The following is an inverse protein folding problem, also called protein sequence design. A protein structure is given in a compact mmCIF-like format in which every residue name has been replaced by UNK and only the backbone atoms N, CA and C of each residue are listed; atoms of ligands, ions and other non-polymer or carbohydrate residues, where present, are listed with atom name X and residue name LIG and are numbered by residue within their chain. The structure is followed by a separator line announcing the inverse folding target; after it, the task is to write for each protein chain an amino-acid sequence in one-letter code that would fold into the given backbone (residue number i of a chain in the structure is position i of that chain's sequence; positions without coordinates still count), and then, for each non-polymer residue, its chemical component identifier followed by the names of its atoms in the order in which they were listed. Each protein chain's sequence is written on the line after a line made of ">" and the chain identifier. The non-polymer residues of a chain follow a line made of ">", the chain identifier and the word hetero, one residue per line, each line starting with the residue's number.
data_IF_890572682780
#
_entry.id   IF_890572682780
#
_cell.length_a   1.000
_cell.length_b   1.000
_cell.length_c   1.000
_cell.angle_alpha   90.00
_cell.angle_beta   90.00
_cell.angle_gamma   90.00
#
_symmetry.space_group_name_H-M   'P 1'
#
loop_
_entity.id
_entity.type
_entity.pdbx_description
1 polymer ?
#
# COMPACT_ATOMS: atom_id res chain seq x y z
N UNK A 1 23.71 -15.52 17.36
CA UNK A 1 23.29 -14.18 16.75
C UNK A 1 21.75 -14.14 17.37
N UNK A 2 21.36 -13.49 17.85
CA UNK A 2 20.00 -13.59 18.66
C UNK A 2 18.96 -13.20 17.41
N UNK A 3 17.55 -13.67 17.31
CA UNK A 3 16.67 -13.29 15.84
C UNK A 3 16.74 -11.87 15.33
N UNK A 4 16.21 -10.99 16.96
CA UNK A 4 16.38 -10.00 16.60
C UNK A 4 17.42 -9.01 15.81
N UNK A 5 18.59 -10.00 16.66
CA UNK A 5 20.03 -9.28 15.26
C UNK A 5 19.61 -9.48 13.81
N UNK A 6 19.37 -10.42 13.61
CA UNK A 6 18.80 -11.11 12.17
C UNK A 6 17.52 -10.33 11.38
N UNK A 7 16.57 -10.06 12.14
CA UNK A 7 15.61 -9.00 11.95
C UNK A 7 16.36 -7.65 11.81
N UNK A 8 16.86 -6.88 12.30
CA UNK A 8 17.96 -5.61 12.74
C UNK A 8 18.56 -5.69 11.26
N UNK A 9 19.17 -6.44 11.21
CA UNK A 9 20.37 -6.76 9.70
C UNK A 9 19.50 -6.76 8.47
N UNK A 10 18.19 -7.69 8.52
CA UNK A 10 17.25 -7.75 7.53
C UNK A 10 16.84 -6.43 7.05
N UNK A 11 16.56 -5.77 8.54
CA UNK A 11 15.46 -4.49 8.22
C UNK A 11 16.19 -3.08 7.08
N UNK A 12 17.73 -3.74 7.67
CA UNK A 12 18.76 -2.56 6.71
C UNK A 12 18.41 -3.11 5.55
N UNK A 13 18.72 -4.10 4.99
CA UNK A 13 18.66 -4.85 3.94
C UNK A 13 17.76 -4.56 2.66
N UNK A 14 16.64 -4.25 3.73
CA UNK A 14 15.15 -4.21 2.98
C UNK A 14 15.03 -2.64 2.79
N UNK A 15 15.79 -1.82 3.58
CA UNK A 15 15.56 -0.51 3.68
C UNK A 15 16.25 -0.52 2.20
N UNK A 16 17.38 -0.72 2.16
CA UNK A 16 18.75 -0.64 1.22
C UNK A 16 17.94 -0.96 -0.11
N UNK A 17 17.31 -2.53 -0.32
CA UNK A 17 16.63 -2.65 -1.82
C UNK A 17 15.88 -1.49 -2.28
N UNK A 18 14.86 -1.39 -1.00
CA UNK A 18 13.79 -0.59 -1.70
C UNK A 18 14.27 0.79 -2.30
N UNK A 19 15.39 1.36 -1.45
CA UNK A 19 15.98 2.25 -1.81
C UNK A 19 16.98 2.38 -2.84
N UNK A 20 17.00 1.42 -3.08
CA UNK A 20 17.57 1.52 -5.04
C UNK A 20 16.47 1.04 -5.64
N UNK A 21 15.57 0.52 -5.50
CA UNK A 21 14.48 0.32 -6.51
C UNK A 21 13.67 1.42 -6.49
N UNK A 22 13.33 2.62 -5.86
CA UNK A 22 13.49 3.95 -5.64
C UNK A 22 14.05 4.64 -6.46
N UNK A 23 15.09 4.59 -6.24
CA UNK A 23 16.21 5.14 -7.29
C UNK A 23 16.18 5.34 -8.44
N UNK A 24 16.49 3.39 -8.88
CA UNK A 24 16.41 3.04 -10.17
C UNK A 24 15.01 3.45 -10.92
N UNK A 25 13.62 3.47 -9.90
CA UNK A 25 12.25 3.83 -11.10
C UNK A 25 12.38 4.77 -11.34
N UNK A 26 12.66 6.33 -10.32
CA UNK A 26 12.90 7.51 -10.62
C UNK A 26 13.73 8.00 -11.45
N UNK A 27 15.12 7.26 -11.53
CA UNK A 27 16.34 7.44 -12.19
C UNK A 27 15.61 7.09 -14.14
N UNK A 28 15.70 6.17 -14.18
CA UNK A 28 14.85 5.45 -15.20
C UNK A 28 13.85 6.34 -15.89
N UNK A 29 13.12 7.28 -15.10
CA UNK A 29 11.70 7.80 -15.70
C UNK A 29 12.14 9.11 -15.61
N UNK A 30 13.04 10.12 -14.94
CA UNK A 30 13.95 11.14 -15.20
C UNK A 30 14.71 10.89 -16.69
N UNK A 31 15.44 9.97 -16.39
CA UNK A 31 16.19 9.99 -17.67
C UNK A 31 15.55 9.81 -18.69
N UNK A 32 14.35 9.23 -19.01
CA UNK A 32 13.58 8.89 -20.29
C UNK A 32 12.59 9.79 -20.59
N UNK A 33 12.41 10.89 -19.76
CA UNK A 33 12.23 12.37 -19.80
C UNK A 33 12.83 13.08 -19.91
N UNK A 34 14.29 13.28 -19.76
CA UNK A 34 15.11 14.12 -20.12
C UNK A 34 15.87 13.50 -21.45
N UNK A 35 15.99 12.16 -22.09
CA UNK A 35 16.90 11.80 -23.52
C UNK A 35 15.62 11.25 -24.21
N UNK A 36 13.93 11.23 -24.12
CA UNK A 36 13.43 11.19 -25.09
C UNK A 36 13.15 12.07 -25.92
N UNK A 37 13.42 12.78 -27.28
CA UNK A 37 13.11 13.56 -27.74
C UNK A 37 11.51 13.42 -27.90
N UNK A 38 11.16 15.05 -27.61
CA UNK A 38 9.63 14.99 -27.43
C UNK A 38 8.68 14.48 -28.83
N UNK A 39 9.27 14.69 -29.71
CA UNK A 39 8.74 13.62 -31.08
C UNK A 39 8.23 12.34 -30.81
N UNK A 40 8.68 11.68 -29.86
CA UNK A 40 8.53 9.92 -29.91
C UNK A 40 7.81 9.29 -28.67
N UNK A 41 7.14 10.70 -27.66
CA UNK A 41 6.26 10.31 -26.95
C UNK A 41 4.97 9.51 -27.54
N UNK A 42 4.58 8.07 -27.79
CA UNK A 42 3.55 7.83 -28.21
C UNK A 42 2.19 9.36 -27.97
N UNK A 43 1.78 9.51 -29.20
CA UNK A 43 0.61 10.66 -28.97
C UNK A 43 -0.36 9.53 -28.74
N UNK A 44 -0.94 9.42 -27.53
CA UNK A 44 -2.29 9.07 -26.92
C UNK A 44 -3.20 9.65 -27.56
N UNK A 45 -3.90 9.39 -28.67
CA UNK A 45 -4.92 10.02 -29.53
C UNK A 45 -5.91 10.01 -28.32
N UNK A 46 -5.76 11.23 -27.29
CA UNK A 46 -7.29 11.47 -26.66
C UNK A 46 -8.09 12.03 -28.10
N UNK A 47 -8.87 11.60 -28.31
CA UNK A 47 -9.69 12.37 -29.38
C UNK A 47 -10.25 13.70 -28.71
N UNK A 48 -9.57 14.68 -29.01
CA UNK A 48 -9.90 16.05 -29.06
C UNK A 48 -11.21 16.07 -29.67
N UNK A 49 -11.73 17.71 -29.44
CA UNK A 49 -11.41 18.19 -27.95
C UNK A 49 -12.01 18.02 -26.92
N UNK A 50 -11.48 17.23 -25.42
CA UNK A 50 -11.87 17.91 -24.11
C UNK A 50 -11.89 19.07 -24.02
N UNK A 51 -13.17 19.57 -23.56
CA UNK A 51 -13.38 20.66 -23.08
C UNK A 51 -12.07 20.80 -22.06
N UNK A 52 -11.54 22.27 -21.97
CA UNK A 52 -10.25 22.76 -20.78
C UNK A 52 -11.41 22.75 -19.68
N UNK A 53 -10.61 22.31 -18.76
CA UNK A 53 -11.41 22.04 -16.99
C UNK A 53 -10.34 23.01 -16.47
N UNK A 54 -10.43 23.08 -14.96
CA UNK A 54 -10.05 24.21 -13.99
C UNK A 54 -9.28 23.00 -13.25
N UNK A 55 -8.41 23.48 -12.19
CA UNK A 55 -7.33 22.15 -11.81
C UNK A 55 -8.53 21.62 -10.93
N UNK A 56 -9.00 21.96 -9.70
CA UNK A 56 -9.97 21.23 -9.33
C UNK A 56 -11.36 20.52 -9.76
N UNK A 57 -11.62 20.76 -11.11
CA UNK A 57 -12.53 19.79 -11.86
C UNK A 57 -11.77 18.73 -12.58
N UNK A 58 -10.57 19.04 -12.89
CA UNK A 58 -9.98 17.93 -13.14
C UNK A 58 -9.46 16.92 -12.27
N UNK A 59 -8.64 17.24 -10.95
CA UNK A 59 -8.60 16.65 -9.77
C UNK A 59 -10.27 16.00 -9.73
N UNK A 60 -11.38 16.16 -9.40
CA UNK A 60 -12.43 15.61 -9.12
C UNK A 60 -12.63 14.57 -10.61
N UNK A 61 -12.87 15.33 -11.36
CA UNK A 61 -12.42 14.04 -12.16
C UNK A 61 -11.92 13.00 -12.20
N UNK A 62 -10.53 13.18 -12.39
CA UNK A 62 -9.25 11.89 -12.32
C UNK A 62 -9.60 11.11 -11.22
N UNK A 63 -9.82 12.31 -9.68
CA UNK A 63 -9.86 11.12 -8.45
C UNK A 63 -10.91 10.74 -7.82
N UNK A 64 -12.07 11.37 -8.31
CA UNK A 64 -13.37 11.15 -7.62
C UNK A 64 -13.99 10.16 -8.66
N UNK A 65 -14.76 10.90 -9.88
CA UNK A 65 -15.01 10.19 -10.66
C UNK A 65 -14.68 9.22 -11.71
N UNK A 66 -13.61 9.13 -11.61
CA UNK A 66 -12.55 7.81 -12.15
C UNK A 66 -12.98 6.72 -11.01
N UNK A 67 -12.27 7.11 -10.00
CA UNK A 67 -12.79 5.74 -8.55
C UNK A 67 -13.82 5.81 -8.58
N UNK A 68 -15.09 6.75 -8.18
CA UNK A 68 -16.72 5.83 -8.05
C UNK A 68 -17.41 5.49 -9.45
N UNK A 69 -16.21 5.46 -11.03
CA UNK A 69 -17.34 4.87 -11.72
C UNK A 69 -16.35 3.76 -11.97
N UNK A 70 -14.59 3.66 -11.39
CA UNK A 70 -14.26 2.03 -11.39
C UNK A 70 -15.23 0.82 -10.45
N UNK A 71 -15.93 1.51 -9.21
CA UNK A 71 -16.20 0.97 -8.25
C UNK A 71 -17.55 0.80 -8.25
N UNK A 72 -18.63 1.33 -9.17
CA UNK A 72 -20.00 1.24 -9.70
C UNK A 72 -19.85 0.28 -10.57
N UNK A 73 -18.95 -0.34 -11.09
CA UNK A 73 -18.99 -1.72 -11.74
C UNK A 73 -18.31 -3.05 -11.13
N UNK A 74 -17.55 -2.92 -9.60
CA UNK A 74 -17.45 -4.09 -9.02
C UNK A 74 -18.67 -4.57 -8.24
N UNK A 75 -19.04 -6.15 -8.18
CA UNK A 75 -19.77 -6.49 -7.26
C UNK A 75 -19.85 -6.09 -5.57
N UNK A 76 -20.84 -6.13 -5.44
CA UNK A 76 -20.58 -5.69 -3.82
C UNK A 76 -19.32 -6.25 -2.69
N UNK A 77 -19.70 -7.33 -3.03
CA UNK A 77 -18.52 -8.34 -2.10
C UNK A 77 -16.92 -7.87 -2.74
N UNK A 78 -16.53 -7.57 -3.83
CA UNK A 78 -15.60 -6.90 -4.22
C UNK A 78 -15.33 -5.40 -3.10
N UNK A 79 -16.34 -5.19 -3.90
CA UNK A 79 -16.18 -3.48 -3.47
C UNK A 79 -16.48 -3.55 -1.76
N UNK A 80 -16.74 -4.29 -1.09
CA UNK A 80 -16.82 -4.41 0.76
C UNK A 80 -15.38 -4.50 0.74
N UNK A 81 -15.07 -6.02 0.17
CA UNK A 81 -14.07 -6.25 0.51
C UNK A 81 -12.24 -5.36 0.62
N UNK A 82 -12.87 -4.63 -0.67
CA UNK A 82 -11.32 -3.45 -0.91
C UNK A 82 -11.64 -2.68 0.33
N UNK A 83 -12.84 -1.91 0.37
CA UNK A 83 -12.83 -0.83 1.69
C UNK A 83 -12.80 -1.41 2.59
N UNK A 84 -13.09 -2.49 3.21
CA UNK A 84 -12.34 -3.06 4.36
C UNK A 84 -10.96 -3.52 4.88
N UNK A 85 -10.23 -3.69 3.63
CA UNK A 85 -8.93 -3.96 3.16
C UNK A 85 -8.09 -2.14 3.25
N UNK A 86 -8.69 -1.45 3.33
CA UNK A 86 -8.34 -0.12 2.96
C UNK A 86 -8.43 0.54 4.47
N UNK A 87 -9.19 0.43 5.23
CA UNK A 87 -9.38 0.88 6.20
C UNK A 87 -8.63 0.30 7.50
N UNK A 88 -8.36 -1.36 6.84
CA UNK A 88 -7.03 -1.94 8.19
C UNK A 88 -6.26 -1.45 7.48
N UNK A 89 -5.44 -1.50 6.34
CA UNK A 89 -4.36 -0.93 5.92
C UNK A 89 -4.29 0.02 6.72
N UNK A 90 -4.81 1.24 6.19
CA UNK A 90 -4.86 2.69 6.47
C UNK A 90 -4.89 2.94 8.65
N UNK A 91 -5.32 2.31 8.76
CA UNK A 91 -5.46 2.05 10.66
C UNK A 91 -3.68 1.44 10.62
N UNK A 92 -3.45 0.67 10.44
CA UNK A 92 -2.36 -0.22 10.69
C UNK A 92 -0.91 0.65 10.36
N UNK A 93 -0.87 1.09 9.15
CA UNK A 93 -0.16 2.14 8.75
C UNK A 93 0.23 3.22 9.90
N UNK A 94 -1.34 4.10 10.17
CA UNK A 94 -1.33 4.84 11.01
C UNK A 94 -0.28 4.53 12.60
N UNK A 95 -0.89 3.51 13.06
CA UNK A 95 -0.45 2.78 13.90
C UNK A 95 0.79 2.85 14.09
N UNK A 96 1.42 2.05 13.50
CA UNK A 96 3.31 2.33 13.09
C UNK A 96 4.03 3.67 12.83
N UNK A 97 2.98 4.36 12.18
CA UNK A 97 3.42 5.94 11.81
C UNK A 97 3.49 6.39 13.15
N UNK A 98 3.16 6.16 13.72
CA UNK A 98 2.36 6.81 15.32
C UNK A 98 3.43 6.49 16.22
N UNK A 99 3.77 5.39 16.32
CA UNK A 99 4.77 4.49 16.64
C UNK A 99 6.30 5.38 16.61
N UNK A 100 6.62 5.37 15.26
CA UNK A 100 7.78 6.20 14.66
C UNK A 100 7.76 7.62 15.32
N UNK A 101 6.39 7.89 15.13
CA UNK A 101 6.23 9.64 15.30
C UNK A 101 7.01 9.83 17.11
N UNK A 102 6.50 9.20 17.68
CA UNK A 102 6.52 8.47 19.48
C UNK A 102 7.77 9.08 19.58
N UNK A 103 8.78 7.80 18.68
CA UNK A 103 10.41 7.75 19.29
C UNK A 103 11.15 8.87 19.15
N UNK A 104 10.89 9.22 18.01
CA UNK A 104 11.15 10.85 17.14
C UNK A 104 10.81 12.12 18.13
N UNK A 105 9.58 12.39 19.01
CA UNK A 105 9.23 13.03 19.43
C UNK A 105 9.75 12.97 21.10
N UNK A 106 10.17 11.71 21.17
CA UNK A 106 10.61 11.46 23.00
C UNK A 106 12.26 11.55 22.63
N UNK A 107 13.00 11.54 21.75
CA UNK A 107 14.56 11.60 21.61
C UNK A 107 14.75 10.11 21.14
N UNK A 108 13.81 9.19 22.10
CA UNK A 108 14.28 7.55 21.83
C UNK A 108 14.74 6.78 20.54
N UNK A 109 14.45 7.41 20.17
CA UNK A 109 15.42 7.32 18.37
C UNK A 109 16.88 7.55 18.86
N UNK A 110 17.26 8.26 19.38
CA UNK A 110 18.94 8.80 19.37
C UNK A 110 19.39 7.66 20.64
N UNK A 111 18.50 7.20 21.17
CA UNK A 111 19.13 6.26 22.65
C UNK A 111 18.93 5.02 22.74
N UNK A 112 18.54 4.04 21.95
CA UNK A 112 17.34 2.78 21.37
C UNK A 112 18.62 2.50 20.63
N UNK A 113 19.03 1.13 20.91
CA UNK A 113 19.57 0.40 19.43
C UNK A 113 18.76 0.06 18.47
N UNK A 114 18.95 0.07 17.22
CA UNK A 114 18.21 -0.80 16.14
C UNK A 114 17.22 -1.76 16.36
N UNK A 115 17.42 -3.16 17.20
CA UNK A 115 16.85 -3.94 17.67
C UNK A 115 15.84 -3.12 18.62
N UNK A 116 16.11 -2.48 19.45
CA UNK A 116 14.88 -1.97 20.29
C UNK A 116 13.88 -1.36 19.44
N UNK A 117 14.62 -0.54 18.40
CA UNK A 117 13.82 0.32 17.71
C UNK A 117 12.72 -0.44 16.82
N UNK A 118 12.75 -1.81 16.76
CA UNK A 118 12.47 -2.37 16.14
C UNK A 118 11.17 -3.21 16.67
N UNK A 119 11.60 -3.32 17.96
CA UNK A 119 10.63 -3.95 19.06
C UNK A 119 9.28 -2.39 19.24
N UNK A 120 10.15 -1.29 19.80
CA UNK A 120 9.37 -0.57 20.00
C UNK A 120 8.05 0.10 18.90
N UNK A 121 8.35 -0.22 17.25
CA UNK A 121 7.93 -0.13 16.15
C UNK A 121 6.58 -1.03 15.97
N UNK A 122 7.32 -2.18 15.80
CA UNK A 122 6.68 -3.60 14.97
C UNK A 122 6.39 -4.34 15.84
N UNK A 123 6.52 -4.31 17.65
CA UNK A 123 5.99 -5.48 18.09
C UNK A 123 4.60 -5.04 19.00
N UNK A 124 3.96 -5.07 18.65
CA UNK A 124 2.60 -4.66 18.43
C UNK A 124 1.84 -6.42 19.50
N UNK A 125 2.58 -6.53 18.88
CA UNK A 125 1.85 -8.51 19.72
C UNK A 125 1.99 -8.35 21.38
N UNK A 126 3.27 -8.14 21.85
CA UNK A 126 3.35 -8.17 23.11
C UNK A 126 2.12 -6.87 23.73
N UNK A 127 2.28 -5.97 23.22
CA UNK A 127 2.09 -4.63 23.55
C UNK A 127 0.29 -4.63 23.41
N UNK A 128 -0.48 -5.56 23.07
CA UNK A 128 -1.89 -6.04 23.43
C UNK A 128 -1.81 -6.67 24.47
N UNK A 129 -0.85 -7.15 25.17
CA UNK A 129 -1.13 -8.29 26.58
C UNK A 129 -0.06 -7.57 27.68
N UNK A 130 0.90 -6.51 27.46
CA UNK A 130 1.57 -5.74 28.00
C UNK A 130 0.84 -4.22 28.28
N UNK A 131 0.53 -3.60 29.09
CA UNK A 131 0.29 -2.04 29.33
C UNK A 131 1.21 -1.36 30.04
N UNK A 132 2.54 -2.24 30.56
CA UNK A 132 3.58 -1.18 31.08
C UNK A 132 4.72 -0.78 29.76
N UNK A 133 4.99 0.62 29.70
CA UNK A 133 5.77 0.93 29.29
C UNK A 133 5.78 1.71 27.80
N UNK A 134 4.71 1.28 27.47
CA UNK A 134 4.63 1.87 26.06
C UNK A 134 3.09 2.90 26.12
N UNK A 135 3.67 4.07 25.99
CA UNK A 135 2.96 5.32 25.68
C UNK A 135 3.29 6.13 24.36
N UNK A 136 2.32 5.55 23.17
CA UNK A 136 2.07 6.14 21.69
C UNK A 136 1.71 8.24 22.43
N UNK A 137 2.43 8.59 21.88
CA UNK A 137 2.33 10.25 22.09
C UNK A 137 2.59 10.55 23.68
N UNK A 138 3.05 10.11 24.64
CA UNK A 138 3.01 9.69 26.04
C UNK A 138 1.38 9.93 26.53
N UNK A 139 0.78 9.25 25.84
CA UNK A 139 -0.23 9.07 26.39
C UNK A 139 -1.33 8.06 26.50
N UNK A 140 -0.97 6.73 27.12
CA UNK A 140 -1.42 5.44 27.78
C UNK A 140 -2.51 5.10 27.87
N UNK A 141 -4.05 6.47 27.59
CA UNK A 141 -5.11 6.36 27.66
C UNK A 141 -5.55 5.95 26.03
N UNK A 142 -4.77 7.12 25.19
CA UNK A 142 -4.95 7.11 23.21
C UNK A 142 -4.00 5.83 22.83
N UNK A 143 -2.78 5.15 23.84
CA UNK A 143 -2.14 3.97 23.37
C UNK A 143 -3.22 2.77 23.64
N UNK A 144 -4.45 2.66 24.49
CA UNK A 144 -4.85 1.63 24.29
C UNK A 144 -6.26 1.35 23.30
N UNK A 145 -6.82 3.04 23.08
CA UNK A 145 -7.86 3.07 22.30
C UNK A 145 -7.51 2.91 20.70
N UNK A 146 -6.01 3.45 20.04
CA UNK A 146 -4.96 2.51 19.05
C UNK A 146 -4.95 1.72 19.16
N UNK A 147 -4.50 0.47 20.48
CA UNK A 147 -4.52 -0.98 20.38
C UNK A 147 -6.19 -1.39 19.81
N UNK A 148 -7.62 -1.22 20.49
CA UNK A 148 -8.19 -1.13 20.39
C UNK A 148 -8.49 -1.37 18.40
N UNK A 149 -8.88 0.37 18.01
CA UNK A 149 -8.79 0.29 16.79
C UNK A 149 -7.81 -0.69 15.69
N UNK A 150 -6.41 -0.87 16.18
CA UNK A 150 -6.00 -2.04 15.42
C UNK A 150 -6.21 -3.38 15.24
N UNK A 151 -6.94 -3.73 16.48
CA UNK A 151 -7.40 -4.81 16.65
C UNK A 151 -8.65 -5.02 15.91
N UNK A 152 -9.24 -4.75 15.77
CA UNK A 152 -10.95 -4.13 14.58
C UNK A 152 -9.85 -4.08 13.35
N UNK A 153 -8.84 -3.30 13.46
CA UNK A 153 -8.51 -3.17 11.53
C UNK A 153 -8.14 -4.77 10.92
N UNK A 154 -7.00 -5.49 12.20
CA UNK A 154 -7.14 -7.04 12.01
C UNK A 154 -8.23 -7.35 11.31
N UNK A 155 -9.09 -7.39 12.19
CA UNK A 155 -10.24 -8.74 12.00
C UNK A 155 -10.41 -8.22 10.44
N UNK A 156 -11.04 -7.03 10.23
CA UNK A 156 -11.44 -6.75 8.88
C UNK A 156 -10.66 -6.91 7.71
N UNK A 157 -8.93 -6.79 8.18
CA UNK A 157 -8.36 -6.98 7.37
C UNK A 157 -8.05 -8.88 6.82
N UNK A 158 -8.16 -9.74 7.90
CA UNK A 158 -8.73 -11.15 7.56
C UNK A 158 -10.05 -10.97 6.50
N UNK A 159 -10.77 -10.56 7.36
CA UNK A 159 -12.58 -10.48 6.25
C UNK A 159 -12.24 -10.26 5.04
N UNK A 160 -11.45 -8.97 4.58
CA UNK A 160 -11.23 -8.37 3.21
C UNK A 160 -10.16 -9.74 2.75
N UNK A 161 -9.12 -10.54 3.02
CA UNK A 161 -8.41 -11.01 2.86
C UNK A 161 -9.00 -12.24 2.09
N UNK A 162 -9.92 -12.77 2.94
CA UNK A 162 -10.58 -14.11 3.26
C UNK A 162 -12.04 -14.04 1.79
N UNK A 163 -12.31 -13.26 1.79
CA UNK A 163 -13.65 -12.46 0.25
C UNK A 163 -12.79 -12.67 -0.82
N UNK A 164 -11.43 -11.84 -0.55
CA UNK A 164 -10.86 -11.78 -1.64
C UNK A 164 -10.23 -13.31 -2.29
N UNK A 165 -9.89 -13.76 -1.58
CA UNK A 165 -9.15 -15.11 -2.24
C UNK A 165 -10.30 -15.88 -2.18
N UNK A 166 -11.55 -16.15 -1.67
CA UNK A 166 -12.88 -17.09 -1.81
C UNK A 166 -13.37 -16.34 -3.06
N UNK A 167 -13.26 -15.37 -3.32
CA UNK A 167 -14.13 -14.75 -4.74
C UNK A 167 -12.95 -15.34 -5.76
N UNK A 168 -11.52 -15.16 -5.28
CA UNK A 168 -10.77 -15.73 -6.78
C UNK A 168 -10.96 -16.88 -7.03
N UNK A 169 -11.01 -17.96 -5.89
CA UNK A 169 -11.13 -19.33 -6.03
C UNK A 169 -12.42 -19.83 -7.14
N UNK A 170 -13.65 -19.00 -6.49
CA UNK A 170 -14.85 -19.31 -7.10
C UNK A 170 -14.98 -18.52 -8.89
N UNK A 171 -13.67 -17.87 -9.48
CA UNK A 171 -13.80 -17.32 -9.78
C UNK A 171 -14.44 -16.12 -10.51
N UNK A 172 -15.83 -15.84 -8.91
CA UNK A 172 -16.41 -14.79 -8.66
C UNK A 172 -16.07 -13.29 -8.47
N UNK A 173 -14.86 -12.63 -8.66
CA UNK A 173 -13.76 -12.11 -8.39
C UNK A 173 -14.24 -10.97 -9.48
N UNK A 174 -15.66 -10.00 -9.48
CA UNK A 174 -15.83 -8.67 -10.38
C UNK A 174 -14.56 -8.47 -10.51
N UNK A 175 -14.11 -8.30 -11.45
CA UNK A 175 -12.58 -7.23 -11.73
C UNK A 175 -13.54 -5.81 -11.62
N UNK A 176 -13.04 -5.55 -10.49
CA UNK A 176 -12.39 -3.88 -11.05
C UNK A 176 -11.91 -3.35 -12.57
N UNK A 177 -13.03 -3.16 -13.30
CA UNK A 177 -12.36 -3.06 -14.69
C UNK A 177 -11.22 -2.01 -14.40
N UNK A 178 -9.82 -2.89 -15.11
CA UNK A 178 -8.06 -1.79 -14.99
C UNK A 178 -8.65 -0.06 -15.01
N UNK A 179 -8.04 0.55 -14.42
CA UNK A 179 -8.54 1.79 -14.56
C UNK A 179 -8.72 2.35 -15.31
N UNK A 180 -7.75 1.72 -16.86
CA UNK A 180 -8.53 1.88 -18.34
C UNK A 180 -9.77 2.03 -18.64
N UNK A 181 -10.75 1.52 -18.07
CA UNK A 181 -12.19 1.65 -18.27
C UNK A 181 -12.78 2.89 -18.14
N UNK A 182 -12.61 3.91 -17.30
CA UNK A 182 -12.91 5.27 -16.53
C UNK A 182 -12.41 6.02 -17.44
N UNK A 183 -10.76 5.67 -17.64
CA UNK A 183 -9.65 6.32 -18.32
C UNK A 183 -10.26 6.45 -19.48
N UNK A 184 -10.24 5.76 -20.89
CA UNK A 184 -10.93 4.76 -21.79
C UNK A 184 -12.44 5.70 -21.77
N UNK A 185 -12.96 6.46 -20.89
CA UNK A 185 -14.50 6.95 -20.81
C UNK A 185 -14.17 8.23 -20.71
N UNK A 186 -12.74 8.41 -20.11
CA UNK A 186 -12.49 10.08 -20.66
C UNK A 186 -11.76 10.33 -21.53
N UNK A 187 -11.48 9.13 -22.63
CA UNK A 187 -10.68 9.16 -23.71
C UNK A 187 -9.29 9.21 -23.83
N UNK A 188 -8.55 9.13 -22.01
CA UNK A 188 -7.43 8.98 -21.98
C UNK A 188 -7.10 7.58 -22.09
N UNK A 189 -6.32 7.20 -23.25
CA UNK A 189 -5.69 5.75 -23.60
C UNK A 189 -4.70 5.70 -22.46
N UNK A 190 -4.39 5.39 -21.07
CA UNK A 190 -3.65 5.25 -20.37
C UNK A 190 -2.27 3.31 -21.09
N UNK A 191 -1.41 3.77 -21.79
CA UNK A 191 -0.35 2.61 -21.82
C UNK A 191 -0.18 2.54 -20.39
N UNK A 192 -0.78 0.73 -20.30
CA UNK A 192 0.25 -0.20 -19.41
C UNK A 192 -0.35 -0.36 -17.81
N UNK A 193 -2.03 -0.65 -17.93
CA UNK A 193 -1.96 -1.73 -16.62
C UNK A 193 -1.50 -3.29 -17.47
N UNK A 194 -0.91 -4.02 -17.75
CA UNK A 194 -0.57 -5.24 -18.27
C UNK A 194 -1.64 -5.61 -17.46
N UNK A 195 -3.02 -6.20 -18.98
CA UNK A 195 -3.39 -7.17 -19.18
C UNK A 195 -3.50 -8.39 -19.19
N UNK A 196 -2.34 -8.72 -18.69
CA UNK A 196 -1.37 -9.91 -18.83
C UNK A 196 -1.99 -10.68 -17.84
N UNK A 197 -2.09 -11.67 -18.36
CA UNK A 197 -2.18 -13.24 -18.23
C UNK A 197 -1.42 -13.77 -17.28
N UNK A 198 -0.50 -12.72 -17.79
CA UNK A 198 0.69 -13.65 -16.78
C UNK A 198 1.62 -12.97 -15.40
N UNK A 199 0.56 -11.93 -14.94
CA UNK A 199 0.92 -10.83 -13.89
C UNK A 199 -0.44 -11.76 -12.62
N UNK A 200 -1.13 -12.28 -12.90
CA UNK A 200 -1.91 -13.18 -12.02
C UNK A 200 -1.47 -13.39 -10.87
N UNK A 201 -0.23 -14.43 -11.07
CA UNK A 201 0.40 -14.60 -10.30
C UNK A 201 0.59 -14.24 -9.27
N UNK A 202 1.43 -12.77 -9.39
CA UNK A 202 2.42 -12.09 -9.22
C UNK A 202 1.04 -11.26 -7.90
N UNK A 203 0.39 -11.32 -8.64
CA UNK A 203 -0.96 -10.35 -7.43
C UNK A 203 -1.28 -11.55 -6.37
N UNK A 204 -1.21 -12.75 -6.56
CA UNK A 204 -1.62 -13.77 -5.78
C UNK A 204 -0.84 -14.11 -4.75
N UNK A 205 0.72 -14.17 -5.21
CA UNK A 205 1.81 -13.74 -4.06
C UNK A 205 1.76 -12.55 -3.32
N UNK A 206 1.24 -11.29 -3.74
CA UNK A 206 1.33 -10.27 -3.25
C UNK A 206 0.29 -10.49 -2.37
N UNK A 207 -0.88 -10.86 -3.01
CA UNK A 207 -2.31 -11.49 -1.52
C UNK A 207 -1.61 -12.08 -0.09
N UNK A 208 -0.78 -13.42 -0.92
CA UNK A 208 -0.34 -14.19 0.49
C UNK A 208 0.01 -13.60 0.97
N UNK A 209 1.36 -12.73 0.93
CA UNK A 209 2.19 -12.00 1.80
C UNK A 209 0.98 -10.84 2.46
N UNK A 210 0.54 -10.62 2.10
CA UNK A 210 -0.55 -9.44 2.86
C UNK A 210 -1.40 -10.55 3.81
N UNK A 211 -2.01 -12.04 3.26
CA UNK A 211 -2.64 -12.66 3.84
C UNK A 211 -1.51 -13.30 5.46
N UNK A 212 -0.52 -13.17 4.85
CA UNK A 212 0.58 -14.04 6.11
C UNK A 212 0.70 -12.55 7.35
N UNK A 213 1.16 -11.21 7.22
CA UNK A 213 1.13 -10.40 7.49
C UNK A 213 0.28 -9.96 8.69
N UNK A 214 -1.11 -9.86 7.61
CA UNK A 214 -2.40 -9.85 9.11
C UNK A 214 -2.43 -11.01 9.88
N UNK A 215 -2.81 -12.15 9.06
CA UNK A 215 -2.82 -13.40 9.29
C UNK A 215 -2.10 -13.84 10.62
N UNK A 216 -1.05 -13.77 10.94
CA UNK A 216 -0.01 -13.81 11.77
C UNK A 216 -0.28 -12.78 12.82
N UNK A 217 -1.16 -11.62 12.86
CA UNK A 217 -1.20 -10.56 14.14
C UNK A 217 -2.74 -11.27 14.38
N UNK A 218 -3.45 -12.02 13.23
CA UNK A 218 -4.99 -12.59 13.97
C UNK A 218 -4.94 -13.52 14.56
N UNK A 219 -3.91 -14.53 14.21
CA UNK A 219 -3.33 -15.80 14.90
C UNK A 219 -3.04 -15.86 16.20
N UNK A 220 -2.15 -14.71 15.89
CA UNK A 220 -1.79 -14.11 17.88
C UNK A 220 -2.76 -13.45 18.68
N UNK A 221 -4.10 -12.32 18.08
CA UNK A 221 -4.71 -12.45 18.68
C UNK A 221 -5.49 -12.96 19.28
N UNK A 222 -6.08 -13.81 18.62
CA UNK A 222 -7.14 -14.68 19.04
C UNK A 222 -6.08 -16.36 19.85
N UNK A 223 -4.89 -16.00 20.39
CA UNK A 223 -4.44 -16.95 20.86
C UNK A 223 -3.96 -18.29 20.20
N UNK A 224 -3.91 -18.32 19.12
CA UNK A 224 -3.42 -19.87 18.31
C UNK A 224 -2.22 -19.72 18.20
N UNK A 225 -1.36 -18.38 17.91
CA UNK A 225 0.45 -18.37 17.52
C UNK A 225 0.60 -17.50 18.82
N UNK A 226 1.90 -17.76 19.09
CA UNK A 226 3.11 -17.34 20.35
C UNK A 226 3.41 -16.10 19.51
N UNK A 227 3.65 -14.93 20.69
CA UNK A 227 3.60 -13.79 20.65
C UNK A 227 5.76 -13.69 19.32
N UNK A 228 5.93 -14.15 19.71
CA UNK A 228 7.48 -14.15 19.30
C UNK A 228 7.01 -14.66 17.81
N UNK A 229 6.75 -15.65 17.50
CA UNK A 229 6.44 -16.71 16.12
C UNK A 229 5.77 -15.64 15.47
N UNK A 230 4.63 -15.23 15.82
CA UNK A 230 3.84 -13.78 15.58
C UNK A 230 4.37 -12.41 14.92
N UNK A 231 5.49 -12.38 15.34
CA UNK A 231 6.39 -10.84 15.26
C UNK A 231 7.31 -11.27 14.29
N UNK A 232 7.91 -12.59 14.47
CA UNK A 232 8.75 -13.20 13.11
C UNK A 232 8.10 -13.19 12.21
N UNK A 233 7.01 -14.33 11.75
CA UNK A 233 6.31 -14.45 10.62
C UNK A 233 5.80 -12.92 9.95
N UNK A 234 5.02 -11.99 10.86
CA UNK A 234 4.54 -10.81 10.35
C UNK A 234 6.10 -9.53 10.13
N UNK A 235 6.68 -9.75 10.47
CA UNK A 235 7.91 -8.98 10.34
C UNK A 235 8.80 -9.40 9.01
N UNK A 236 8.84 -10.35 9.01
CA UNK A 236 9.93 -11.20 7.85
C UNK A 236 9.25 -10.60 6.59
N UNK A 237 7.79 -11.24 6.43
CA UNK A 237 7.30 -10.86 5.52
C UNK A 237 6.62 -9.47 5.37
N UNK A 238 6.36 -8.28 6.54
CA UNK A 238 6.31 -7.12 5.88
C UNK A 238 7.93 -6.46 5.63
N UNK A 239 8.90 -7.01 6.30
CA UNK A 239 9.99 -6.45 5.56
C UNK A 239 10.58 -6.71 3.87
N UNK A 240 10.29 -7.84 3.67
CA UNK A 240 10.24 -8.40 2.40
C UNK A 240 9.23 -7.90 1.40
N UNK A 241 7.80 -7.52 1.99
CA UNK A 241 7.07 -6.93 1.19
C UNK A 241 7.72 -5.34 0.68
N UNK A 242 8.21 -4.37 1.56
CA UNK A 242 8.82 -3.32 1.74
C UNK A 242 10.39 -3.65 0.87
N UNK A 243 11.22 -4.01 0.88
CA UNK A 243 11.79 -4.68 0.01
C UNK A 243 11.55 -5.00 -1.81
N UNK A 244 10.77 -5.59 -1.93
CA UNK A 244 10.13 -5.74 -3.03
C UNK A 244 9.14 -4.39 -3.78
N UNK A 245 8.23 -3.72 -2.94
CA UNK A 245 7.76 -3.31 -3.17
C UNK A 245 7.90 -2.13 -4.61
N UNK A 246 8.59 -1.64 -4.60
CA UNK A 246 9.39 -0.70 -5.89
C UNK A 246 9.43 -1.72 -7.18
N UNK A 247 9.50 -2.81 -7.14
CA UNK A 247 9.83 -3.82 -8.38
C UNK A 247 8.41 -4.57 -8.84
N UNK A 248 7.07 -4.19 -7.89
CA UNK A 248 5.72 -4.64 -8.03
C UNK A 248 5.14 -3.68 -8.21
N UNK A 249 3.84 -4.51 -8.87
CA UNK A 249 2.74 -3.39 -9.71
C UNK A 249 2.05 -2.52 -8.84
N UNK A 250 2.14 -2.63 -7.26
CA UNK A 250 2.04 -2.08 -6.01
C UNK A 250 2.21 0.02 -6.26
N UNK A 251 3.88 -0.66 -6.88
CA UNK A 251 4.51 1.02 -6.87
C UNK A 251 3.90 1.83 -8.07
N UNK A 252 3.36 1.44 -8.80
CA UNK A 252 2.87 2.08 -10.06
C UNK A 252 1.20 2.47 -9.59
N UNK A 253 0.73 2.22 -8.11
CA UNK A 253 -0.64 3.04 -7.90
C UNK A 253 -0.10 3.87 -6.75
N UNK A 254 1.27 3.91 -6.15
CA UNK A 254 1.55 5.45 -5.53
C UNK A 254 2.45 6.15 -6.36
N UNK A 255 3.19 5.47 -7.19
CA UNK A 255 3.41 6.58 -8.17
C UNK A 255 2.74 6.64 -9.40
N UNK A 256 0.93 7.14 -8.49
CA UNK A 256 0.29 8.16 -9.34
C UNK A 256 0.76 9.44 -10.29
N UNK A 257 2.07 9.18 -10.85
CA UNK A 257 2.26 10.41 -11.47
C UNK A 257 1.19 10.04 -13.29
N UNK A 258 0.31 9.28 -13.04
CA UNK A 258 -0.61 9.16 -14.02
C UNK A 258 -1.92 10.12 -13.92
N UNK A 259 -2.08 10.30 -12.36
CA UNK A 259 -2.98 10.98 -12.42
C UNK A 259 -2.79 12.72 -12.55
N UNK A 260 -1.34 13.15 -11.51
CA UNK A 260 -1.10 14.12 -12.26
C UNK A 260 -0.75 14.44 -13.79
N UNK A 261 -1.06 13.16 -14.53
CA UNK A 261 -0.46 13.47 -16.19
C UNK A 261 -1.66 13.53 -16.77
N UNK A 262 -3.17 13.20 -16.18
CA UNK A 262 -4.50 13.37 -16.24
C UNK A 262 -4.59 14.58 -16.03
N UNK A 263 -4.36 14.95 -15.12
CA UNK A 263 -4.72 16.49 -14.38
C UNK A 263 -4.33 17.48 -15.35
N UNK A 264 -3.10 17.39 -15.82
CA UNK A 264 -2.10 18.33 -16.99
C UNK A 264 -3.08 18.41 -18.36
N UNK A 265 -3.55 17.08 -18.78
CA UNK A 265 -3.82 16.80 -20.34
C UNK A 265 -6.00 16.93 -20.35
N UNK A 266 -6.26 17.27 -18.56
CA UNK A 266 -7.27 18.08 -18.82
C UNK A 266 -7.38 19.47 -18.78
N UNK A 267 -6.50 19.88 -17.89
CA UNK A 267 -5.96 21.35 -17.62
C UNK A 267 -5.19 22.18 -18.79
N UNK A 268 -4.69 21.13 -20.15
CA UNK A 268 -3.90 21.67 -20.84
C UNK A 268 -4.20 21.02 -22.47
N UNK A 269 -4.89 21.59 -23.62
CA UNK A 269 -4.98 21.04 -24.58
C UNK A 269 -3.55 20.91 -25.60
N UNK A 270 -2.77 21.52 -25.23
CA UNK A 270 -1.23 21.28 -26.15
C UNK A 270 -0.26 19.84 -25.22
N UNK A 271 -0.45 19.46 -24.15
CA UNK A 271 -0.04 18.87 -23.79
C UNK A 271 0.07 17.10 -23.99
N UNK A 272 -0.83 16.94 -25.06
CA UNK A 272 -1.41 15.87 -25.28
C UNK A 272 -0.75 15.20 -26.45
#
# INVERSE_FOLDING_TARGET
>A
MEFIDFMAGYAILAIVLFGVGIIYKFGKTFWNRATMRREMSPKTYTIHPIKKRSVLEALYIVNVLTFTKFWAKANMPTFMAHLLYHVAIGTAILTYTLSGITLLMTGKIWTLSLPDMLVYVFDWFTKFHSTEGYALLNSAIFTQVMIYLFMIAVVLGILAELTTLTLSVLNKRGMISPIDEPTKMANIRTSGLPRSTKGGYQRKIIGLMVLAIVGSLFLQFVGVLDEEIAFYIHGTVALTFIAILPYTMLFHEIARWRMCTGVKRMMNRTTA
#
